data_IF_046337557203
#
_entry.id   IF_046337557203
#
_cell.length_a   1.000
_cell.length_b   1.000
_cell.length_c   1.000
_cell.angle_alpha   90.00
_cell.angle_beta   90.00
_cell.angle_gamma   90.00
#
_symmetry.space_group_name_H-M   'P 1'
#
loop_
_entity.id
_entity.type
_entity.pdbx_description
1 polymer ?
#
# COMPACT_ATOMS: atom_id res chain seq x y z
N UNK A 1 14.13 -31.61 0.08
CA UNK A 1 13.62 -30.99 1.35
C UNK A 1 14.99 -30.21 0.91
N UNK A 2 14.42 -29.13 0.87
CA UNK A 2 15.16 -27.82 0.66
C UNK A 2 15.72 -27.35 2.10
N UNK A 3 17.17 -26.85 2.37
CA UNK A 3 17.99 -26.91 2.97
C UNK A 3 18.26 -25.50 2.66
N UNK A 4 16.88 -24.91 4.30
CA UNK A 4 16.63 -23.09 4.07
C UNK A 4 17.53 -22.91 5.84
N UNK A 5 19.01 -22.33 5.63
CA UNK A 5 19.18 -22.15 7.41
C UNK A 5 18.36 -20.73 7.71
N UNK A 6 17.29 -21.29 8.78
CA UNK A 6 16.38 -20.47 9.38
C UNK A 6 17.17 -18.67 9.77
N UNK A 7 16.90 -18.17 9.16
CA UNK A 7 17.10 -16.74 9.47
C UNK A 7 15.91 -16.19 10.93
N UNK A 8 16.21 -16.62 11.65
CA UNK A 8 15.19 -16.29 12.44
C UNK A 8 14.67 -14.49 12.80
N UNK A 9 15.32 -13.88 11.69
CA UNK A 9 14.63 -12.42 11.92
C UNK A 9 13.84 -11.95 10.57
N UNK A 10 13.34 -13.42 10.21
CA UNK A 10 12.37 -13.53 9.06
C UNK A 10 10.97 -14.25 8.98
N UNK A 11 9.84 -13.35 9.01
CA UNK A 11 8.57 -14.80 8.79
C UNK A 11 8.81 -15.36 8.31
N UNK A 12 9.01 -16.99 8.05
CA UNK A 12 9.32 -18.01 7.49
C UNK A 12 8.42 -18.27 6.04
N UNK A 13 6.87 -17.22 6.29
CA UNK A 13 5.90 -18.36 5.51
C UNK A 13 5.61 -17.14 4.48
N UNK A 14 5.75 -15.79 5.05
CA UNK A 14 4.74 -14.52 4.49
C UNK A 14 5.49 -13.88 5.05
N UNK A 15 5.63 -12.04 3.55
CA UNK A 15 5.87 -10.77 4.37
C UNK A 15 5.18 -9.56 4.40
N UNK A 16 3.91 -10.43 3.84
CA UNK A 16 2.89 -9.36 4.34
C UNK A 16 1.98 -9.69 4.56
N UNK A 17 0.98 -9.09 5.59
CA UNK A 17 0.22 -9.50 6.80
C UNK A 17 -0.82 -8.18 6.27
N UNK A 18 -2.16 -8.76 6.02
CA UNK A 18 -3.78 -8.47 5.53
C UNK A 18 -4.86 -9.10 7.34
N UNK A 19 -4.86 -7.84 8.04
CA UNK A 19 -5.94 -8.06 9.23
C UNK A 19 -6.77 -7.20 9.11
N UNK A 20 -7.92 -7.79 8.87
CA UNK A 20 -9.67 -7.16 9.25
C UNK A 20 -10.07 -7.19 10.77
N UNK A 21 -10.34 -6.50 11.24
CA UNK A 21 -10.75 -6.16 12.68
C UNK A 21 -12.47 -5.34 12.30
N UNK A 22 -13.27 -6.35 12.87
CA UNK A 22 -14.77 -6.10 13.15
C UNK A 22 -14.82 -5.47 14.61
N UNK A 23 -15.18 -4.25 14.69
CA UNK A 23 -15.20 -3.53 15.77
C UNK A 23 -16.86 -4.00 16.53
N UNK A 24 -16.96 -5.22 16.67
CA UNK A 24 -17.71 -5.58 17.96
C UNK A 24 -17.88 -4.68 19.00
N UNK A 25 -18.29 -3.27 18.96
CA UNK A 25 -18.09 -2.32 20.36
C UNK A 25 -18.17 -2.57 21.44
N UNK A 26 -16.64 -2.91 21.82
CA UNK A 26 -16.06 -3.64 23.50
C UNK A 26 -16.03 -2.71 24.50
N UNK A 27 -17.18 -2.19 24.59
CA UNK A 27 -17.46 -0.87 25.58
C UNK A 27 -17.53 -2.12 26.73
N UNK A 28 -16.93 -3.03 27.40
CA UNK A 28 -16.86 -3.50 28.71
C UNK A 28 -17.48 -2.25 30.08
N UNK A 29 -18.68 -2.52 30.19
CA UNK A 29 -19.40 -1.34 31.29
C UNK A 29 -18.89 -2.14 32.63
N UNK A 30 -18.05 -2.00 33.82
CA UNK A 30 -17.33 -2.93 35.04
C UNK A 30 -18.17 -1.23 36.15
N UNK A 31 -19.49 -1.75 36.73
CA UNK A 31 -19.85 -1.16 37.71
C UNK A 31 -19.80 0.98 37.30
N UNK A 32 -20.42 0.96 35.99
CA UNK A 32 -21.01 2.39 35.64
C UNK A 32 -19.70 2.90 35.09
N UNK A 33 -18.30 2.18 34.78
CA UNK A 33 -17.27 2.61 34.23
C UNK A 33 -17.36 2.41 32.58
N UNK A 34 -17.22 3.37 32.14
CA UNK A 34 -17.15 2.81 30.33
C UNK A 34 -15.07 2.78 30.29
N UNK A 35 -15.09 1.58 30.54
CA UNK A 35 -13.79 1.14 29.82
C UNK A 35 -13.53 1.23 28.22
N UNK A 36 -12.49 2.27 27.75
CA UNK A 36 -12.63 2.17 26.49
C UNK A 36 -11.05 1.78 26.38
N UNK A 37 -10.90 0.24 25.78
CA UNK A 37 -9.17 -0.43 25.14
C UNK A 37 -8.85 0.79 24.39
N UNK A 38 -7.86 2.20 24.35
CA UNK A 38 -7.15 1.86 23.68
C UNK A 38 -5.94 1.14 22.67
N UNK A 39 -6.37 0.05 22.37
CA UNK A 39 -5.55 -0.47 21.03
C UNK A 39 -4.53 0.26 19.81
N UNK A 40 -4.10 1.10 20.40
CA UNK A 40 -2.86 1.58 19.95
C UNK A 40 -1.95 1.30 21.11
N UNK A 41 -1.55 0.40 21.68
CA UNK A 41 -0.21 0.12 21.67
C UNK A 41 1.15 0.27 21.03
N UNK A 42 1.21 1.01 21.11
CA UNK A 42 2.70 1.81 20.09
C UNK A 42 3.63 0.72 19.84
N UNK A 43 3.51 -0.68 19.55
CA UNK A 43 4.19 -1.93 19.52
C UNK A 43 5.28 -1.08 18.41
N UNK A 44 6.59 -0.31 18.62
CA UNK A 44 7.57 0.07 18.03
C UNK A 44 8.18 -1.21 17.48
N UNK A 45 8.04 -2.00 17.37
CA UNK A 45 8.53 -3.20 17.00
C UNK A 45 7.36 -3.76 15.47
N UNK A 46 7.75 -3.52 14.17
CA UNK A 46 6.87 -4.75 13.11
C UNK A 46 7.30 -6.28 13.62
N UNK A 47 5.87 -6.91 13.02
CA UNK A 47 6.57 -8.01 13.22
C UNK A 47 6.81 -8.55 12.03
N UNK A 48 6.67 -8.00 11.08
CA UNK A 48 6.68 -8.23 9.20
C UNK A 48 6.93 -7.52 8.62
N UNK A 49 7.50 -7.84 7.28
CA UNK A 49 7.87 -6.89 6.62
C UNK A 49 6.83 -6.12 6.51
N UNK A 50 5.46 -5.89 6.23
CA UNK A 50 4.18 -4.60 5.96
C UNK A 50 3.03 -5.90 6.54
N UNK A 51 2.57 -5.06 7.08
CA UNK A 51 1.24 -4.98 8.24
C UNK A 51 0.33 -4.44 7.64
N UNK A 52 -1.24 -4.50 7.04
CA UNK A 52 -1.91 -3.49 6.11
C UNK A 52 -3.32 -4.13 7.58
N UNK A 53 -3.79 -3.35 8.46
CA UNK A 53 -4.76 -3.48 9.30
C UNK A 53 -5.66 -2.58 9.22
N UNK A 54 -7.28 -3.38 8.64
CA UNK A 54 -8.27 -2.40 8.45
C UNK A 54 -9.36 -2.86 9.70
N UNK A 55 -10.07 -1.42 10.20
CA UNK A 55 -10.83 -1.71 10.91
C UNK A 55 -11.94 -1.14 11.07
N UNK A 56 -13.28 -1.67 10.97
CA UNK A 56 -14.09 -0.85 10.51
C UNK A 56 -15.00 -0.23 12.13
N UNK A 57 -15.28 0.44 11.32
CA UNK A 57 -15.87 1.48 12.59
C UNK A 57 -17.17 2.38 11.80
N UNK A 58 -18.52 1.63 12.64
CA UNK A 58 -19.74 1.84 11.75
C UNK A 58 -19.81 1.64 10.06
N UNK A 59 -20.13 2.62 9.57
CA UNK A 59 -20.23 2.89 7.84
C UNK A 59 -18.88 3.18 7.41
N UNK A 60 -17.63 3.38 8.75
CA UNK A 60 -16.19 3.45 7.67
C UNK A 60 -15.44 2.62 7.90
N UNK A 61 -14.10 2.06 7.01
CA UNK A 61 -12.96 1.43 7.32
C UNK A 61 -11.92 2.46 7.29
N UNK A 62 -11.49 2.39 8.01
CA UNK A 62 -9.56 2.83 8.73
C UNK A 62 -8.92 1.94 8.38
N UNK A 63 -7.96 2.89 7.42
CA UNK A 63 -6.51 1.45 7.52
C UNK A 63 -5.24 1.68 7.65
N UNK A 64 -4.24 0.96 8.65
CA UNK A 64 -3.23 1.41 9.29
C UNK A 64 -2.37 0.47 8.51
N UNK A 65 -1.15 1.01 8.27
CA UNK A 65 -0.35 0.52 7.84
C UNK A 65 0.81 0.40 8.94
N UNK A 66 1.47 -0.80 9.28
CA UNK A 66 2.78 -1.20 10.40
C UNK A 66 3.68 -1.91 9.39
N UNK A 67 5.08 -1.30 9.25
CA UNK A 67 6.12 -1.73 8.60
C UNK A 67 7.42 -1.67 9.42
N UNK A 68 8.24 -2.38 8.36
CA UNK A 68 9.47 -2.58 8.70
C UNK A 68 10.68 -1.29 8.47
N UNK A 69 11.03 -0.18 9.49
CA UNK A 69 11.07 0.61 9.15
C UNK A 69 13.01 0.64 8.33
N UNK A 70 13.43 -0.58 8.25
CA UNK A 70 14.50 -1.36 8.21
C UNK A 70 14.70 -1.42 6.38
N UNK A 71 13.21 -1.41 5.94
CA UNK A 71 13.22 -1.85 4.47
C UNK A 71 12.30 -0.82 4.02
N UNK A 72 11.40 -0.25 4.51
CA UNK A 72 10.74 1.42 4.15
C UNK A 72 10.52 2.41 4.62
N UNK A 73 10.86 3.58 3.89
CA UNK A 73 10.69 4.98 4.77
C UNK A 73 9.10 5.16 4.42
N UNK A 74 8.93 6.29 5.34
CA UNK A 74 7.24 6.85 5.44
C UNK A 74 7.19 7.42 4.78
N UNK A 75 7.62 8.07 2.94
CA UNK A 75 7.21 9.02 1.95
C UNK A 75 6.70 7.03 1.15
N UNK A 76 7.19 6.05 1.48
CA UNK A 76 6.50 5.01 0.33
C UNK A 76 5.71 4.43 1.06
N UNK A 77 5.60 4.20 2.45
CA UNK A 77 4.08 3.38 2.97
C UNK A 77 2.99 4.95 2.59
N UNK A 78 3.63 6.11 2.86
CA UNK A 78 2.24 7.09 2.63
C UNK A 78 1.69 7.20 0.68
N UNK A 79 2.51 7.29 0.32
CA UNK A 79 2.17 6.60 -1.37
C UNK A 79 1.80 5.49 -1.50
N UNK A 80 1.76 4.30 -0.52
CA UNK A 80 1.17 2.83 -0.97
C UNK A 80 -0.21 3.23 -0.44
N UNK A 81 -0.52 3.81 0.88
CA UNK A 81 -2.14 4.25 1.24
C UNK A 81 -2.84 5.16 0.29
N UNK A 82 -2.05 6.47 -0.67
CA UNK A 82 -2.39 7.01 -1.96
C UNK A 82 -2.74 5.98 -2.90
N UNK A 83 -2.15 5.10 -2.93
CA UNK A 83 -2.87 3.96 -4.26
C UNK A 83 -3.41 3.09 -4.43
N UNK A 84 -3.55 2.43 -2.56
CA UNK A 84 -4.04 1.87 -1.74
C UNK A 84 -6.13 2.52 -1.69
N UNK A 85 -6.00 3.61 -1.88
CA UNK A 85 -7.20 4.54 -1.93
C UNK A 85 -7.64 3.96 -3.63
N UNK A 86 -7.09 4.84 -4.61
CA UNK A 86 -7.74 4.52 -5.85
C UNK A 86 -7.63 3.64 -6.05
N UNK A 87 -6.98 2.58 -5.86
CA UNK A 87 -7.51 0.69 -6.03
C UNK A 87 -9.10 0.88 -5.69
N UNK A 88 -9.20 0.92 -4.11
CA UNK A 88 -10.69 0.86 -3.75
C UNK A 88 -11.85 1.48 -4.60
N UNK A 89 -11.27 2.72 -4.54
CA UNK A 89 -12.12 4.16 -5.20
C UNK A 89 -12.39 3.06 -6.95
N UNK A 90 -11.44 2.90 -7.76
CA UNK A 90 -11.57 2.20 -8.87
C UNK A 90 -12.58 0.98 -9.05
N UNK A 91 -12.34 0.16 -7.81
CA UNK A 91 -13.35 -1.29 -7.82
C UNK A 91 -14.41 -1.35 -7.27
N UNK A 92 -15.15 0.01 -6.22
CA UNK A 92 -16.02 -0.25 -5.72
C UNK A 92 -17.19 0.76 -7.05
N UNK A 93 -16.56 1.70 -7.75
CA UNK A 93 -17.14 2.08 -9.12
C UNK A 93 -17.33 1.26 -10.05
N UNK A 94 -16.05 0.86 -10.27
CA UNK A 94 -16.36 -0.82 -11.56
C UNK A 94 -16.14 -1.71 -11.24
N UNK A 95 -16.91 -2.62 -10.40
CA UNK A 95 -17.13 -3.91 -9.70
C UNK A 95 -16.79 -5.18 -10.72
N UNK A 96 -17.11 -4.63 -12.25
CA UNK A 96 -16.84 -5.63 -13.29
C UNK A 96 -15.63 -5.71 -13.88
N UNK A 97 -14.53 -4.52 -13.81
CA UNK A 97 -13.41 -3.87 -14.32
C UNK A 97 -12.19 -5.36 -14.16
N UNK A 98 -11.60 -5.47 -14.88
CA UNK A 98 -10.67 -6.67 -15.34
C UNK A 98 -9.40 -6.19 -14.32
N UNK A 99 -8.83 -6.50 -13.40
CA UNK A 99 -7.49 -6.71 -12.73
C UNK A 99 -6.52 -6.06 -13.59
N UNK A 100 -6.19 -6.82 -14.61
CA UNK A 100 -5.41 -5.64 -15.11
C UNK A 100 -5.29 -4.16 -16.01
N UNK A 101 -6.76 -4.26 -16.24
CA UNK A 101 -7.24 -3.11 -16.59
C UNK A 101 -7.53 -1.47 -15.35
N UNK A 102 -7.21 -2.36 -13.88
CA UNK A 102 -7.17 -1.18 -13.35
C UNK A 102 -5.93 -0.27 -12.88
N UNK A 103 -5.91 1.13 -13.39
CA UNK A 103 -5.40 1.98 -13.02
C UNK A 103 -4.60 2.45 -11.78
N UNK A 104 -4.05 2.25 -11.52
CA UNK A 104 -2.78 2.32 -10.20
C UNK A 104 -2.06 3.35 -10.15
N UNK A 105 -1.88 4.21 -11.08
CA UNK A 105 -0.74 5.75 -11.03
C UNK A 105 -1.54 6.12 -10.59
N UNK A 106 -1.36 7.09 -9.71
CA UNK A 106 -1.46 8.75 -9.54
C UNK A 106 -1.90 9.71 -10.70
N UNK A 107 -2.38 10.31 -10.48
CA UNK A 107 -2.38 11.59 -11.54
C UNK A 107 -0.96 12.10 -11.83
N UNK A 108 0.36 12.19 -10.64
CA UNK A 108 1.22 12.78 -10.86
C UNK A 108 2.26 11.96 -11.49
N UNK A 109 2.06 10.77 -11.38
CA UNK A 109 2.95 9.99 -12.15
C UNK A 109 2.03 9.22 -13.15
N UNK A 110 1.45 9.24 -13.86
CA UNK A 110 0.71 9.71 -15.03
C UNK A 110 1.15 11.06 -15.75
N UNK A 111 1.28 11.61 -15.54
CA UNK A 111 1.84 13.38 -15.56
C UNK A 111 3.34 12.82 -16.39
N UNK A 112 4.15 12.16 -14.69
CA UNK A 112 5.41 11.62 -14.94
C UNK A 112 5.93 10.82 -16.53
N UNK A 113 4.95 9.89 -16.80
CA UNK A 113 5.33 9.03 -17.28
C UNK A 113 4.74 9.20 -19.19
N UNK A 114 3.68 10.26 -18.87
CA UNK A 114 3.47 11.21 -20.36
C UNK A 114 4.76 11.87 -20.80
N UNK A 115 5.28 12.56 -19.88
CA UNK A 115 6.67 13.50 -20.03
C UNK A 115 7.50 12.81 -20.53
N UNK A 116 8.14 11.58 -19.59
CA UNK A 116 8.84 10.75 -19.72
C UNK A 116 9.01 10.01 -21.22
N UNK A 117 7.65 9.86 -21.87
CA UNK A 117 8.08 9.40 -23.00
C UNK A 117 7.34 9.81 -24.13
N UNK A 118 7.18 11.75 -23.99
CA UNK A 118 7.28 12.24 -25.00
C UNK A 118 8.45 13.22 -25.16
N UNK A 119 9.41 13.02 -24.47
CA UNK A 119 10.89 13.17 -24.55
C UNK A 119 11.86 12.37 -25.29
N UNK A 120 11.38 10.71 -24.75
CA UNK A 120 12.41 9.71 -25.64
C UNK A 120 11.68 9.99 -26.97
N UNK A 121 10.59 10.24 -27.63
CA UNK A 121 10.10 10.22 -28.87
C UNK A 121 10.02 11.37 -29.64
N UNK A 122 10.98 12.75 -28.81
CA UNK A 122 11.39 13.78 -29.45
C UNK A 122 13.17 13.63 -29.61
N UNK A 123 13.74 12.81 -28.52
CA UNK A 123 15.22 12.45 -29.06
C UNK A 123 15.40 11.58 -30.35
N UNK A 124 14.22 10.79 -29.97
CA UNK A 124 14.31 10.24 -31.19
C UNK A 124 14.34 10.31 -32.79
N UNK A 125 13.33 11.00 -32.64
CA UNK A 125 12.77 11.81 -34.04
C UNK A 125 14.33 13.28 -34.40
N UNK A 126 14.78 13.42 -33.27
CA UNK A 126 16.20 14.34 -33.45
C UNK A 126 17.57 13.51 -33.96
N UNK A 127 17.53 12.81 -33.57
CA UNK A 127 18.90 11.54 -34.01
C UNK A 127 18.37 10.75 -35.05
N UNK A 128 17.10 10.37 -35.22
CA UNK A 128 16.71 9.88 -37.03
C UNK A 128 16.76 11.04 -37.97
N UNK A 129 16.71 12.18 -37.39
CA UNK A 129 16.76 13.56 -38.79
C UNK A 129 18.02 13.72 -38.69
N UNK A 130 19.38 13.37 -37.93
CA UNK A 130 20.34 14.26 -37.92
C UNK A 130 21.53 13.20 -38.64
N UNK A 131 20.99 12.16 -39.51
CA UNK A 131 21.85 11.23 -40.45
C UNK A 131 21.75 11.15 -42.13
N UNK A 132 21.10 12.35 -41.89
CA UNK A 132 21.06 12.39 -43.64
C UNK A 132 22.02 13.87 -44.29
N UNK A 133 22.75 14.68 -43.43
CA UNK A 133 23.45 15.22 -43.91
C UNK A 133 25.07 15.26 -44.49
N UNK A 134 25.68 13.82 -44.89
CA UNK A 134 26.61 13.99 -45.05
C UNK A 134 26.53 13.71 -47.20
#
# INVERSE_FOLDING_TARGET
KLDLSRDLSRSALFDVMFVLQNSDEKHTVVDGLEISTETNTDTLTSKFDLTLIAEENKDIYEFTFEYATSLFDKSTIVEFGRRFNLLLEEITTHPNVSLKDIQMLTSEEKELVLSVTQEKEKIKIETDFNWDIG
#
